data_IF_703095647030
#
_entry.id   IF_703095647030
#
_cell.length_a   1.000
_cell.length_b   1.000
_cell.length_c   1.000
_cell.angle_alpha   90.00
_cell.angle_beta   90.00
_cell.angle_gamma   90.00
#
_symmetry.space_group_name_H-M   'P 1'
#
loop_
_entity.id
_entity.type
_entity.pdbx_description
1 polymer ?
#
# COMPACT_ATOMS: atom_id res chain seq x y z
N UNK A 1 6.37 2.06 25.32
CA UNK A 1 5.37 2.13 24.70
C UNK A 1 4.90 1.69 23.60
N UNK A 2 4.89 0.34 23.33
CA UNK A 2 4.83 -0.27 22.00
C UNK A 2 3.58 0.68 20.97
N UNK A 3 3.68 1.41 20.75
CA UNK A 3 2.26 1.88 19.22
C UNK A 3 1.88 0.52 19.38
N UNK A 4 0.66 0.55 19.25
CA UNK A 4 0.00 -0.97 18.96
C UNK A 4 0.37 -1.00 17.01
N UNK A 5 0.20 -1.42 16.53
CA UNK A 5 0.91 -1.74 15.14
C UNK A 5 -0.63 -1.64 14.20
N UNK A 6 -0.51 -0.02 13.99
CA UNK A 6 -1.76 0.54 13.44
C UNK A 6 -1.32 0.71 12.19
N UNK A 7 -1.72 -0.16 11.27
CA UNK A 7 -1.31 -0.50 9.42
C UNK A 7 -2.53 0.36 8.74
N UNK A 8 -2.73 1.53 8.77
CA UNK A 8 -3.58 2.22 7.39
C UNK A 8 -3.66 1.21 6.02
N UNK A 9 -5.03 1.22 5.99
CA UNK A 9 -5.23 0.10 4.79
C UNK A 9 -6.16 1.24 4.07
N UNK A 10 -5.93 0.84 2.58
CA UNK A 10 -6.79 1.83 1.67
C UNK A 10 -7.18 1.24 0.93
N UNK A 11 -8.36 0.83 0.52
CA UNK A 11 -9.51 0.30 -0.59
C UNK A 11 -8.66 0.96 -2.16
N UNK A 12 -8.32 0.28 -3.49
CA UNK A 12 -8.32 0.68 -4.95
C UNK A 12 -9.78 0.28 -5.11
N UNK A 13 -10.31 1.74 -5.68
CA UNK A 13 -11.62 1.66 -6.44
C UNK A 13 -11.43 2.05 -8.16
N UNK A 14 -12.18 1.24 -8.66
CA UNK A 14 -12.53 1.75 -10.34
C UNK A 14 -13.28 3.10 -10.14
N UNK A 15 -13.67 3.90 -10.61
CA UNK A 15 -14.05 5.34 -11.43
C UNK A 15 -15.63 4.94 -10.99
N UNK A 16 -15.98 3.76 -11.24
CA UNK A 16 -17.38 3.01 -11.01
C UNK A 16 -17.99 3.15 -9.00
N UNK A 17 -16.88 3.04 -8.62
CA UNK A 17 -17.15 2.70 -7.01
C UNK A 17 -16.68 1.07 -6.83
N UNK A 18 -16.47 0.43 -7.39
CA UNK A 18 -15.83 -1.07 -7.59
C UNK A 18 -14.52 -1.00 -6.92
N UNK A 19 -14.71 -2.01 -5.98
CA UNK A 19 -13.56 -2.42 -4.69
C UNK A 19 -11.95 -3.86 -5.62
N UNK A 20 -11.14 -2.84 -6.06
CA UNK A 20 -10.18 -3.79 -6.86
C UNK A 20 -9.06 -4.47 -6.21
N UNK A 21 -9.00 -3.75 -5.23
CA UNK A 21 -7.83 -3.80 -4.19
C UNK A 21 -7.37 -3.14 -2.98
N UNK A 22 -6.47 -3.24 -2.26
CA UNK A 22 -6.27 -2.43 -1.27
C UNK A 22 -4.45 -2.57 -1.27
N UNK A 23 -4.09 -1.19 -0.31
CA UNK A 23 -2.99 -0.75 0.12
C UNK A 23 -2.82 -0.50 1.49
N UNK A 24 -1.42 -0.99 2.53
CA UNK A 24 -1.45 -1.32 3.95
C UNK A 24 -0.30 -0.55 3.79
N UNK A 25 -0.48 0.74 4.62
CA UNK A 25 0.73 1.38 5.15
C UNK A 25 1.49 0.55 6.10
N UNK A 26 2.34 -0.13 6.23
CA UNK A 26 3.29 -0.58 7.37
C UNK A 26 4.06 0.34 8.28
N UNK A 27 4.20 -0.04 9.32
CA UNK A 27 5.78 -0.01 9.97
C UNK A 27 5.99 1.83 10.12
N UNK A 28 5.17 2.72 10.26
CA UNK A 28 5.32 3.86 10.03
C UNK A 28 6.17 4.05 10.87
N UNK A 29 7.71 4.96 10.51
CA UNK A 29 8.31 5.48 11.51
C UNK A 29 9.04 7.08 11.16
N UNK A 30 8.11 7.69 11.94
CA UNK A 30 8.05 9.19 11.33
C UNK A 30 9.59 9.84 12.04
N UNK A 31 10.36 9.17 12.73
CA UNK A 31 12.20 9.15 13.31
C UNK A 31 12.64 9.24 12.06
N UNK A 32 12.70 8.03 11.56
CA UNK A 32 13.65 7.26 10.65
C UNK A 32 13.39 7.77 8.94
N UNK A 33 11.57 8.73 9.29
CA UNK A 33 11.12 8.71 7.79
C UNK A 33 10.89 7.63 7.05
N UNK A 34 10.44 6.76 7.31
CA UNK A 34 10.30 5.23 6.59
C UNK A 34 8.84 4.69 6.73
N UNK A 35 8.22 4.03 5.43
CA UNK A 35 7.55 2.91 6.19
C UNK A 35 7.55 1.82 5.23
N UNK A 36 6.73 1.01 5.26
CA UNK A 36 6.72 -0.20 4.80
C UNK A 36 5.13 -0.54 3.32
N UNK A 37 5.05 -0.28 2.04
CA UNK A 37 3.55 -0.60 1.48
C UNK A 37 3.75 -2.34 0.90
N UNK A 38 2.65 -2.49 1.18
CA UNK A 38 1.80 -3.75 0.49
C UNK A 38 0.75 -3.47 0.24
N UNK A 39 0.88 -4.35 -1.28
CA UNK A 39 -0.48 -3.88 -2.19
C UNK A 39 -0.97 -5.13 -2.63
N UNK A 40 -2.37 -5.40 -2.95
CA UNK A 40 -3.20 -6.44 -2.90
C UNK A 40 -4.15 -6.05 -3.92
N UNK A 41 -4.31 -7.16 -4.97
CA UNK A 41 -5.25 -6.82 -5.93
C UNK A 41 -6.73 -8.27 -5.99
N UNK A 42 -7.75 -7.76 -5.37
CA UNK A 42 -8.67 -9.13 -5.37
C UNK A 42 -8.73 -10.15 -5.92
N UNK A 43 -8.33 -9.89 -7.62
CA UNK A 43 -8.25 -11.04 -8.35
C UNK A 43 -7.08 -11.47 -9.34
N UNK A 44 -7.26 -12.25 -10.49
CA UNK A 44 -6.09 -12.36 -11.34
C UNK A 44 -6.48 -10.88 -12.34
N UNK A 45 -8.19 -11.31 -12.66
CA UNK A 45 -8.85 -10.00 -13.85
C UNK A 45 -8.14 -8.94 -14.04
N UNK A 46 -7.56 -8.13 -12.64
CA UNK A 46 -6.66 -6.98 -12.56
C UNK A 46 -5.65 -6.90 -12.40
N UNK A 47 -4.73 -7.91 -12.43
CA UNK A 47 -3.36 -7.98 -13.18
C UNK A 47 -2.92 -8.07 -14.27
N UNK A 48 -1.74 -7.60 -14.76
CA UNK A 48 -1.14 -6.77 -16.00
C UNK A 48 -2.03 -5.70 -16.83
N UNK A 49 -2.66 -4.91 -16.08
CA UNK A 49 -3.71 -4.07 -16.37
C UNK A 49 -3.17 -2.54 -15.92
N UNK A 50 -2.10 -2.56 -15.74
CA UNK A 50 -1.43 -1.40 -14.99
C UNK A 50 -2.03 -0.95 -13.31
N UNK A 51 -3.41 -1.15 -12.99
CA UNK A 51 -4.12 -1.01 -11.88
C UNK A 51 -3.19 -0.52 -10.52
N UNK A 52 -2.46 -1.56 -10.22
CA UNK A 52 -0.98 -1.52 -9.61
C UNK A 52 -0.15 -0.74 -9.50
N UNK A 53 0.50 -0.40 -10.50
CA UNK A 53 1.20 0.44 -11.13
C UNK A 53 0.56 2.09 -10.44
N UNK A 54 -0.43 2.44 -11.25
CA UNK A 54 -1.42 3.81 -10.65
C UNK A 54 -1.40 4.19 -9.15
N UNK A 55 -1.88 2.64 -8.65
CA UNK A 55 -2.18 2.64 -7.32
C UNK A 55 -0.92 2.81 -5.97
N UNK A 56 0.02 2.37 -6.51
CA UNK A 56 1.65 2.67 -6.21
C UNK A 56 2.02 3.94 -6.39
N UNK A 57 2.10 4.34 -7.68
CA UNK A 57 2.17 6.02 -8.14
C UNK A 57 1.34 6.86 -6.70
N UNK A 58 0.39 6.95 -6.59
CA UNK A 58 -0.29 7.42 -5.87
C UNK A 58 -0.23 7.36 -4.32
N UNK A 59 0.36 5.96 -4.23
CA UNK A 59 1.27 5.91 -2.76
C UNK A 59 2.25 6.17 -2.30
N UNK A 60 3.06 6.58 -3.08
CA UNK A 60 4.34 6.79 -2.98
C UNK A 60 4.38 8.49 -3.23
N UNK A 61 3.47 9.05 -4.25
CA UNK A 61 2.51 10.45 -3.79
C UNK A 61 2.77 11.30 -2.57
N UNK A 62 1.31 9.71 -1.58
CA UNK A 62 0.78 10.14 -0.83
C UNK A 62 1.79 10.28 0.21
N UNK A 63 2.90 9.34 0.41
CA UNK A 63 3.65 9.26 1.43
C UNK A 63 4.76 10.61 1.70
N UNK A 64 5.41 10.49 0.28
CA UNK A 64 5.95 12.08 -0.19
C UNK A 64 5.43 12.92 0.27
N UNK A 65 4.79 13.76 -0.43
CA UNK A 65 3.92 15.00 -0.07
C UNK A 65 3.21 15.27 1.11
N UNK A 66 2.51 14.15 1.48
CA UNK A 66 1.48 14.21 2.82
C UNK A 66 2.13 13.51 4.15
N UNK A 67 2.49 12.85 3.85
CA UNK A 67 3.36 12.23 5.30
C UNK A 67 4.90 13.03 5.41
N UNK A 68 5.42 13.01 4.26
CA UNK A 68 6.70 13.64 4.83
C UNK A 68 7.70 12.73 5.01
N UNK A 69 7.29 11.86 4.48
CA UNK A 69 8.49 10.13 5.20
C UNK A 69 9.68 10.38 3.72
N UNK A 70 10.91 9.89 3.74
CA UNK A 70 11.80 9.81 2.68
C UNK A 70 12.07 8.74 2.27
N UNK A 71 11.34 7.93 2.36
CA UNK A 71 11.89 6.17 2.52
C UNK A 71 10.60 5.54 2.21
N UNK A 72 10.66 4.22 1.58
CA UNK A 72 9.69 3.49 1.23
C UNK A 72 9.79 2.10 1.05
N UNK A 73 9.73 1.19 1.48
CA UNK A 73 9.47 -0.09 1.26
C UNK A 73 8.77 -1.02 0.52
N UNK A 74 8.91 -1.86 -0.19
CA UNK A 74 7.89 -2.57 -0.89
C UNK A 74 8.26 -3.84 0.28
N UNK A 75 6.78 -4.47 0.96
CA UNK A 75 6.30 -5.52 1.61
C UNK A 75 5.73 -6.15 0.89
N UNK A 76 6.05 -7.58 0.25
CA UNK A 76 5.38 -8.61 0.21
C UNK A 76 4.71 -9.90 0.99
N UNK A 77 3.55 -9.58 1.18
CA UNK A 77 3.24 -11.14 2.26
C UNK A 77 4.02 -12.66 1.51
N UNK A 78 4.49 -13.58 1.90
CA UNK A 78 4.33 -14.80 1.09
C UNK A 78 3.29 -15.73 1.09
N UNK A 79 3.17 -16.05 -0.31
CA UNK A 79 2.58 -16.84 -0.32
C UNK A 79 2.47 -18.18 -0.14
N UNK A 80 1.55 -18.47 1.17
CA UNK A 80 2.23 -19.96 1.66
C UNK A 80 1.20 -20.97 0.59
N UNK A 81 1.75 -21.45 -0.53
CA UNK A 81 0.93 -22.31 -1.42
C UNK A 81 0.55 -24.02 -1.02
N UNK A 82 -0.49 -23.69 -0.34
CA UNK A 82 -1.13 -25.15 -0.16
C UNK A 82 -0.72 -26.32 -1.32
#
# INVERSE_FOLDING_TARGET
MEKESWYPRVGVFLRDGRIIGELSFKRIDYEKGRCELGLTLANNDYKGLGYGTEAVKLAIDYVFNTLKLKCIYADTMAQIRE
#
